data_IF_990757148205
#
_entry.id   IF_990757148205
#
_cell.length_a   1.000
_cell.length_b   1.000
_cell.length_c   1.000
_cell.angle_alpha   90.00
_cell.angle_beta   90.00
_cell.angle_gamma   90.00
#
_symmetry.space_group_name_H-M   'P 1'
#
loop_
_entity.id
_entity.type
_entity.pdbx_description
1 polymer ?
#
# COMPACT_ATOMS: atom_id res chain seq x y z
N UNK A 1 -19.78 -11.36 7.18
CA UNK A 1 -19.48 -10.92 6.01
C UNK A 1 -20.18 -9.96 4.97
N UNK A 2 -20.21 -8.87 4.43
CA UNK A 2 -20.69 -7.74 3.58
C UNK A 2 -20.32 -7.82 2.02
N UNK A 3 -21.17 -7.94 0.96
CA UNK A 3 -21.21 -8.73 -0.68
C UNK A 3 -22.01 -7.74 -1.20
N UNK A 4 -21.66 -8.66 -2.29
CA UNK A 4 -22.90 -8.25 -3.54
C UNK A 4 -23.25 -9.35 -4.00
N UNK A 5 -23.65 -10.44 -4.09
CA UNK A 5 -24.40 -11.40 -4.80
C UNK A 5 -25.37 -11.00 -5.90
N UNK A 6 -24.44 -11.90 -6.52
CA UNK A 6 -24.69 -10.99 -8.22
C UNK A 6 -24.57 -9.89 -9.02
N UNK A 7 -23.73 -9.24 -8.38
CA UNK A 7 -23.35 -8.24 -8.78
C UNK A 7 -24.52 -7.16 -7.94
N UNK A 8 -25.26 -7.69 -6.79
CA UNK A 8 -26.63 -6.61 -6.68
C UNK A 8 -26.03 -5.75 -5.57
N UNK A 9 -27.19 -5.00 -5.08
CA UNK A 9 -27.05 -3.97 -3.79
C UNK A 9 -26.75 -4.69 -2.68
N UNK A 10 -25.61 -4.25 -1.72
CA UNK A 10 -24.94 -4.69 -0.69
C UNK A 10 -25.85 -5.21 0.29
N UNK A 11 -25.14 -6.70 0.42
CA UNK A 11 -25.66 -7.96 1.82
C UNK A 11 -24.61 -8.10 2.44
N UNK A 12 -25.69 -8.43 3.57
CA UNK A 12 -24.85 -9.32 4.70
C UNK A 12 -25.20 -10.13 5.02
N UNK A 13 -24.29 -11.52 5.06
CA UNK A 13 -24.55 -12.94 5.76
C UNK A 13 -23.80 -13.22 7.08
N UNK A 14 -24.65 -13.15 8.41
CA UNK A 14 -23.55 -13.59 9.43
C UNK A 14 -24.03 -15.66 9.86
N UNK A 15 -22.70 -15.48 10.41
CA UNK A 15 -22.65 -17.17 10.59
C UNK A 15 -21.56 -16.70 12.23
N UNK A 16 -21.01 -18.27 11.76
CA UNK A 16 -19.39 -18.79 12.58
C UNK A 16 -18.28 -19.22 11.85
N UNK A 17 -17.12 -18.91 11.77
CA UNK A 17 -15.97 -19.95 11.45
C UNK A 17 -16.34 -21.21 12.09
N UNK A 18 -16.09 -22.24 11.78
CA UNK A 18 -16.12 -23.69 12.08
C UNK A 18 -14.87 -24.23 12.31
N UNK A 19 -14.01 -24.37 11.37
CA UNK A 19 -12.04 -24.74 11.72
C UNK A 19 -11.45 -24.42 10.36
N UNK A 20 -10.42 -24.96 9.67
CA UNK A 20 -9.79 -24.77 8.73
C UNK A 20 -10.19 -25.34 7.35
N UNK A 21 -10.78 -25.63 6.48
CA UNK A 21 -10.24 -26.00 5.34
C UNK A 21 -9.00 -26.24 4.56
N UNK A 22 -8.42 -27.81 4.34
CA UNK A 22 -7.30 -27.92 3.27
C UNK A 22 -7.78 -27.95 2.32
N UNK A 23 -6.82 -27.51 1.06
CA UNK A 23 -7.09 -27.74 -0.08
C UNK A 23 -6.01 -29.08 -0.54
N UNK A 24 -6.11 -30.10 -1.68
CA UNK A 24 -4.51 -30.51 -1.91
C UNK A 24 -3.86 -30.15 -2.04
N UNK A 25 -3.42 -29.05 -2.38
CA UNK A 25 -1.63 -28.20 -2.70
C UNK A 25 -1.51 -27.98 -1.26
N UNK A 26 -2.21 -28.11 0.22
CA UNK A 26 -1.62 -27.90 1.23
C UNK A 26 -1.88 -26.53 1.66
N UNK A 27 -2.80 -25.58 0.69
CA UNK A 27 -3.42 -24.68 1.33
C UNK A 27 -4.20 -24.55 2.09
N UNK A 28 -4.16 -24.05 3.10
CA UNK A 28 -5.34 -23.32 4.42
C UNK A 28 -6.40 -22.58 4.21
N UNK A 29 -7.74 -22.48 4.27
CA UNK A 29 -8.77 -21.65 4.29
C UNK A 29 -9.82 -21.42 5.29
N UNK A 30 -10.18 -20.15 6.07
CA UNK A 30 -11.11 -20.66 7.47
C UNK A 30 -12.63 -21.21 6.56
N UNK A 31 -12.85 -21.83 7.12
CA UNK A 31 -14.33 -22.52 7.01
C UNK A 31 -15.40 -21.84 7.53
N UNK A 32 -16.72 -21.20 6.54
CA UNK A 32 -17.53 -20.89 7.47
C UNK A 32 -18.91 -21.05 7.50
N UNK A 33 -19.78 -21.54 8.34
CA UNK A 33 -21.13 -21.64 8.14
C UNK A 33 -22.31 -20.48 8.36
N UNK A 34 -23.11 -20.16 7.60
CA UNK A 34 -24.24 -18.64 7.88
C UNK A 34 -24.84 -19.70 8.30
N UNK A 35 -25.85 -18.53 9.51
CA UNK A 35 -26.96 -18.70 10.55
C UNK A 35 -27.85 -17.77 9.68
N UNK A 36 -27.52 -16.61 9.30
CA UNK A 36 -28.29 -15.74 8.45
C UNK A 36 -27.76 -15.41 6.99
N UNK A 37 -28.64 -15.29 5.97
CA UNK A 37 -28.31 -15.04 4.33
C UNK A 37 -26.80 -16.17 4.44
N UNK A 38 -26.55 -16.34 2.82
CA UNK A 38 -25.68 -16.97 2.21
C UNK A 38 -24.92 -16.19 1.14
N UNK A 39 -24.10 -16.46 0.47
CA UNK A 39 -23.51 -16.24 -0.70
C UNK A 39 -24.01 -16.96 -2.23
N UNK A 40 -23.54 -16.63 -3.10
CA UNK A 40 -24.11 -16.18 -4.33
C UNK A 40 -22.62 -16.16 -5.40
N UNK A 41 -22.89 -16.18 -6.75
CA UNK A 41 -21.67 -15.89 -7.79
C UNK A 41 -21.83 -14.26 -7.65
N UNK A 42 -20.67 -13.63 -7.66
CA UNK A 42 -20.13 -12.64 -8.03
C UNK A 42 -19.89 -11.76 -6.11
N UNK A 43 -19.94 -13.04 -5.21
CA UNK A 43 -19.47 -12.46 -3.35
C UNK A 43 -18.20 -12.62 -3.29
N UNK A 44 -17.59 -13.37 -4.20
CA UNK A 44 -16.18 -13.78 -4.67
C UNK A 44 -15.10 -12.19 -4.14
N UNK A 45 -14.10 -12.52 -3.20
CA UNK A 45 -13.63 -11.71 -2.68
C UNK A 45 -13.77 -10.43 -1.54
N UNK A 46 -15.16 -11.01 -1.52
CA UNK A 46 -15.59 -10.28 -0.30
C UNK A 46 -15.34 -10.58 1.30
N UNK A 47 -15.01 -9.68 2.09
CA UNK A 47 -14.87 -9.46 3.27
C UNK A 47 -15.12 -10.44 4.09
N UNK A 48 -14.45 -11.53 4.76
CA UNK A 48 -14.91 -11.83 6.14
C UNK A 48 -14.45 -11.06 7.65
N UNK A 49 -15.14 -10.60 7.88
CA UNK A 49 -15.49 -9.82 9.44
C UNK A 49 -15.74 -10.63 10.18
N UNK A 50 -14.94 -10.66 11.63
CA UNK A 50 -15.14 -10.84 12.64
C UNK A 50 -15.08 -9.84 13.96
N UNK A 51 -16.26 -9.84 14.66
CA UNK A 51 -15.63 -9.06 15.81
C UNK A 51 -14.43 -9.14 16.60
N UNK A 52 -13.67 -8.17 16.93
CA UNK A 52 -12.34 -8.28 17.98
C UNK A 52 -12.98 -8.83 19.42
N UNK A 53 -12.14 -9.55 20.00
CA UNK A 53 -12.47 -10.15 21.32
C UNK A 53 -12.68 -9.36 22.63
N UNK A 54 -12.44 -7.71 22.39
CA UNK A 54 -12.90 -6.68 23.13
C UNK A 54 -14.13 -6.35 22.59
N UNK A 55 -14.96 -7.04 21.65
CA UNK A 55 -16.02 -6.14 20.95
C UNK A 55 -16.21 -4.82 20.59
N UNK A 56 -15.02 -4.17 20.12
CA UNK A 56 -14.61 -2.27 19.80
C UNK A 56 -14.72 -2.55 18.64
N UNK A 57 -14.49 -3.29 17.91
CA UNK A 57 -13.97 -3.18 16.16
C UNK A 57 -14.22 -4.36 15.58
N UNK A 58 -14.20 -4.59 13.98
CA UNK A 58 -14.20 -5.68 13.15
C UNK A 58 -13.05 -5.92 12.53
N UNK A 59 -12.63 -7.26 12.09
CA UNK A 59 -11.02 -7.41 12.14
C UNK A 59 -11.74 -7.99 10.78
N UNK A 60 -10.67 -7.51 9.57
CA UNK A 60 -11.34 -8.58 8.33
C UNK A 60 -10.06 -10.04 8.70
N UNK A 61 -10.45 -11.22 8.20
CA UNK A 61 -9.97 -11.95 8.42
C UNK A 61 -9.59 -12.85 7.05
N UNK A 62 -10.59 -12.27 5.87
CA UNK A 62 -9.87 -12.29 4.67
C UNK A 62 -11.07 -12.70 3.09
N UNK A 63 -10.47 -12.86 2.00
CA UNK A 63 -11.71 -12.69 0.97
C UNK A 63 -12.28 -14.21 1.00
N UNK A 64 -13.98 -14.03 0.15
CA UNK A 64 -14.35 -15.28 0.02
C UNK A 64 -14.00 -15.44 -1.29
N UNK A 65 -13.77 -16.77 -1.74
CA UNK A 65 -12.92 -17.53 -2.39
C UNK A 65 -13.39 -19.05 -2.98
N UNK A 66 -14.49 -19.57 -2.08
CA UNK A 66 -14.96 -20.81 -2.94
C UNK A 66 -16.20 -21.35 -1.67
N UNK A 67 -17.22 -22.07 -2.33
CA UNK A 67 -17.93 -22.86 -1.38
C UNK A 67 -19.32 -22.96 -2.17
N UNK A 68 -20.09 -24.18 -1.34
CA UNK A 68 -21.46 -24.64 -1.98
C UNK A 68 -22.36 -24.17 -0.92
N UNK A 69 -22.30 -23.01 -0.12
CA UNK A 69 -23.65 -22.32 0.58
C UNK A 69 -24.47 -21.69 -0.29
N UNK A 70 -25.96 -21.72 -0.25
CA UNK A 70 -26.40 -21.03 -0.96
C UNK A 70 -28.10 -21.14 -0.53
N UNK A 71 -29.01 -19.68 -1.17
CA UNK A 71 -30.48 -20.46 -0.31
C UNK A 71 -30.98 -21.74 -0.06
N UNK A 72 -30.98 -22.76 -1.14
CA UNK A 72 -31.16 -23.68 -0.94
C UNK A 72 -30.60 -24.88 -0.11
N UNK A 73 -29.00 -24.87 0.20
CA UNK A 73 -28.23 -25.33 0.64
C UNK A 73 -27.21 -24.13 2.16
N UNK A 74 -28.33 -24.43 3.39
CA UNK A 74 -28.08 -23.38 4.19
C UNK A 74 -27.47 -24.10 5.10
N UNK A 75 -27.04 -25.29 5.26
CA UNK A 75 -25.67 -26.79 6.00
C UNK A 75 -24.54 -26.76 4.62
N UNK A 76 -24.38 -25.40 3.63
CA UNK A 76 -23.45 -25.77 3.04
C UNK A 76 -22.78 -24.73 3.47
N UNK A 77 -21.69 -25.10 3.09
CA UNK A 77 -20.10 -23.98 3.52
C UNK A 77 -19.44 -23.19 2.63
N UNK A 78 -19.17 -22.08 2.83
CA UNK A 78 -18.01 -20.96 2.31
C UNK A 78 -16.41 -21.41 2.68
N UNK A 79 -15.69 -21.43 2.09
CA UNK A 79 -13.78 -21.09 2.30
C UNK A 79 -13.61 -19.83 1.80
N UNK A 80 -12.85 -19.15 3.07
CA UNK A 80 -12.25 -17.90 2.95
C UNK A 80 -10.88 -17.52 2.63
N UNK A 81 -10.44 -17.28 2.40
CA UNK A 81 -9.04 -17.02 2.62
C UNK A 81 -8.16 -16.27 3.90
N UNK A 82 -7.47 -16.59 3.70
CA UNK A 82 -6.55 -16.37 5.43
C UNK A 82 -5.58 -15.25 5.62
N UNK A 83 -6.46 -14.25 5.92
CA UNK A 83 -5.47 -12.88 5.99
C UNK A 83 -4.04 -13.08 6.42
N UNK A 84 -4.12 -13.50 7.67
CA UNK A 84 -3.43 -13.94 8.65
C UNK A 84 -1.83 -14.65 8.03
N UNK A 85 -2.39 -15.95 7.40
CA UNK A 85 -1.12 -16.39 5.91
C UNK A 85 -0.80 -15.08 5.38
N UNK A 86 -1.79 -14.90 4.78
CA UNK A 86 -1.47 -13.52 3.43
C UNK A 86 -0.21 -12.22 4.21
N UNK A 87 -0.36 -12.31 5.41
CA UNK A 87 -0.06 -10.88 6.46
C UNK A 87 1.60 -10.44 5.92
N UNK A 88 2.60 -11.78 5.94
CA UNK A 88 3.72 -11.16 5.93
C UNK A 88 4.44 -11.10 4.62
N UNK A 89 3.36 -11.39 3.50
CA UNK A 89 3.67 -11.22 2.08
C UNK A 89 3.13 -9.43 1.67
N UNK A 90 2.19 -9.32 2.35
CA UNK A 90 1.44 -7.79 1.89
C UNK A 90 1.64 -7.02 2.88
N UNK A 91 1.96 -7.09 4.52
CA UNK A 91 2.04 -6.29 5.88
C UNK A 91 2.98 -4.97 4.75
N UNK A 92 3.73 -4.79 4.20
CA UNK A 92 4.28 -3.80 3.79
C UNK A 92 3.97 -2.79 3.12
N UNK A 93 2.74 -3.43 2.30
CA UNK A 93 1.77 -2.69 1.53
C UNK A 93 0.32 -1.99 2.67
N UNK A 94 0.11 -2.81 3.14
CA UNK A 94 -0.62 -2.40 4.70
C UNK A 94 -0.77 -1.53 5.53
N UNK A 95 0.82 -1.02 6.01
CA UNK A 95 1.74 -0.60 6.96
C UNK A 95 2.29 0.86 6.67
N UNK A 96 1.45 2.03 6.73
CA UNK A 96 1.66 3.30 6.27
C UNK A 96 3.51 4.02 6.35
N UNK A 97 4.15 2.98 6.76
CA UNK A 97 5.49 3.54 7.02
C UNK A 97 6.56 1.85 6.69
N UNK A 98 6.07 1.19 6.23
CA UNK A 98 6.93 0.02 6.08
C UNK A 98 7.99 -0.07 4.80
N UNK A 99 8.88 -0.60 4.83
CA UNK A 99 10.14 -0.91 3.90
C UNK A 99 9.01 -1.56 2.66
N UNK A 100 8.93 -0.44 1.52
CA UNK A 100 8.38 -0.87 0.46
C UNK A 100 9.12 -2.57 -0.34
N UNK A 101 8.71 -3.74 -0.30
CA UNK A 101 9.28 -5.19 -0.37
C UNK A 101 10.10 -5.10 -1.62
N UNK A 102 9.60 -3.92 -3.04
CA UNK A 102 10.40 -4.29 -3.63
C UNK A 102 11.55 -2.78 -3.90
N UNK A 103 11.84 -2.77 -2.52
CA UNK A 103 12.46 -1.42 -2.37
C UNK A 103 12.65 -0.10 -3.22
N UNK A 104 11.37 0.19 -3.53
CA UNK A 104 11.17 1.44 -4.39
C UNK A 104 10.48 2.28 -3.01
N UNK A 105 11.18 3.66 -3.87
CA UNK A 105 10.60 4.95 -2.32
C UNK A 105 9.84 5.47 -3.46
N UNK A 106 8.64 6.22 -2.77
CA UNK A 106 7.68 7.35 -3.39
C UNK A 106 8.47 8.44 -3.63
N UNK A 107 8.59 9.17 -4.54
CA UNK A 107 9.33 10.43 -4.63
C UNK A 107 8.11 11.76 -4.92
N UNK A 108 7.89 12.35 -4.62
CA UNK A 108 7.01 13.23 -4.01
C UNK A 108 7.46 15.05 -4.32
N UNK A 109 6.45 15.68 -5.29
CA UNK A 109 7.13 16.72 -5.92
C UNK A 109 6.27 17.92 -4.69
N UNK A 110 6.92 19.05 -4.28
CA UNK A 110 6.55 19.82 -3.84
C UNK A 110 6.32 21.26 -4.51
N UNK A 111 5.80 22.02 -4.68
CA UNK A 111 5.86 23.77 -5.10
C UNK A 111 5.43 24.71 -3.78
N UNK A 112 6.19 25.48 -4.05
CA UNK A 112 6.42 27.14 -3.07
C UNK A 112 6.15 28.00 -3.92
N UNK A 113 4.89 28.25 -3.71
CA UNK A 113 4.11 29.56 -4.76
C UNK A 113 5.09 30.87 -4.04
N UNK A 114 5.64 31.36 -3.09
CA UNK A 114 5.95 32.13 -2.71
C UNK A 114 7.35 32.33 -3.14
N UNK A 115 8.27 31.04 -3.57
CA UNK A 115 9.52 31.35 -4.40
C UNK A 115 9.15 30.95 -5.73
N UNK A 116 8.37 30.66 -6.09
CA UNK A 116 8.13 29.66 -7.35
C UNK A 116 9.15 28.59 -7.93
N UNK A 117 9.37 27.55 -6.71
CA UNK A 117 10.39 26.67 -6.85
C UNK A 117 9.58 25.18 -6.33
N UNK A 118 10.05 24.28 -6.93
CA UNK A 118 9.89 23.32 -6.82
C UNK A 118 10.84 22.44 -5.89
N UNK A 119 10.42 21.09 -5.57
CA UNK A 119 10.94 20.23 -4.45
C UNK A 119 10.70 19.05 -4.66
N UNK A 120 12.20 18.03 -4.84
CA UNK A 120 11.19 16.99 -5.46
C UNK A 120 12.33 15.81 -4.16
N UNK A 121 11.43 15.01 -3.65
CA UNK A 121 12.39 14.27 -2.55
C UNK A 121 11.76 13.32 -2.54
N UNK A 122 12.43 11.95 -2.27
CA UNK A 122 12.12 9.95 -1.91
C UNK A 122 12.76 9.95 -0.27
N UNK A 123 13.07 11.59 0.39
CA UNK A 123 13.75 11.34 1.42
C UNK A 123 12.88 11.33 2.79
N UNK A 124 12.14 10.23 3.31
CA UNK A 124 11.14 10.49 4.15
C UNK A 124 10.98 11.08 5.23
N UNK A 125 12.41 12.21 5.62
CA UNK A 125 11.97 13.04 7.05
C UNK A 125 11.85 14.10 6.55
N UNK A 126 12.77 14.38 5.37
CA UNK A 126 11.81 15.88 4.54
C UNK A 126 9.97 15.65 4.27
N UNK A 127 10.03 15.03 3.42
CA UNK A 127 8.50 14.54 3.08
C UNK A 127 7.56 14.50 4.54
N UNK A 128 7.89 14.33 5.87
CA UNK A 128 7.22 14.33 6.74
C UNK A 128 7.22 15.77 7.43
N UNK A 129 8.98 16.40 7.20
CA UNK A 129 8.60 17.76 7.52
C UNK A 129 8.03 18.44 6.73
N UNK A 130 7.54 18.86 5.46
CA UNK A 130 6.72 19.38 4.44
C UNK A 130 5.38 19.39 4.55
N UNK A 131 4.85 17.33 5.25
CA UNK A 131 3.63 17.84 5.23
C UNK A 131 3.11 18.35 6.61
N UNK A 132 3.73 18.02 7.35
CA UNK A 132 3.55 18.22 8.80
C UNK A 132 3.32 20.09 8.82
N UNK A 133 4.37 20.49 7.81
CA UNK A 133 4.13 22.36 7.52
C UNK A 133 4.98 22.61 8.78
N UNK A 134 6.62 22.23 9.09
CA UNK A 134 7.93 22.67 9.61
C UNK A 134 7.72 23.59 8.55
N UNK A 135 8.16 23.41 7.06
CA UNK A 135 7.99 24.76 6.39
C UNK A 135 7.35 24.99 5.86
N UNK A 136 6.63 26.61 6.43
CA UNK A 136 5.68 26.75 6.01
C UNK A 136 5.66 27.08 4.58
N UNK A 137 4.34 27.13 3.35
CA UNK A 137 4.29 27.37 1.75
C UNK A 137 4.47 26.38 1.29
N UNK A 138 5.16 25.30 1.35
CA UNK A 138 5.27 24.30 0.44
C UNK A 138 3.85 23.23 0.99
N UNK A 139 3.70 22.94 -0.74
CA UNK A 139 2.03 21.96 -1.12
C UNK A 139 2.44 20.78 -2.05
N UNK A 140 2.23 19.80 -1.85
CA UNK A 140 2.29 18.34 -2.45
C UNK A 140 1.20 19.43 -3.91
N UNK A 141 2.22 19.00 -5.19
CA UNK A 141 1.54 19.08 -6.57
C UNK A 141 0.42 18.25 -6.89
N UNK A 142 0.66 16.57 -6.00
CA UNK A 142 -0.26 15.61 -6.37
C UNK A 142 1.09 14.75 -7.51
N UNK A 143 2.07 15.43 -7.73
CA UNK A 143 3.11 14.74 -8.93
C UNK A 143 3.54 14.21 -8.02
N UNK A 144 3.66 12.30 -8.09
CA UNK A 144 4.83 11.67 -8.06
C UNK A 144 4.96 10.39 -8.57
N UNK A 145 6.25 9.56 -8.28
CA UNK A 145 6.87 8.66 -8.98
C UNK A 145 7.39 7.83 -7.96
N UNK A 146 7.82 6.21 -8.26
CA UNK A 146 8.74 5.21 -7.71
C UNK A 146 10.05 5.50 -8.66
N UNK A 147 11.03 5.56 -7.48
CA UNK A 147 12.17 5.43 -7.26
C UNK A 147 13.08 4.51 -6.93
N UNK A 148 14.06 3.45 -7.21
CA UNK A 148 15.03 2.59 -6.57
C UNK A 148 15.09 3.52 -5.73
N UNK A 149 15.03 2.56 -4.17
CA UNK A 149 15.97 3.16 -3.04
C UNK A 149 16.96 2.22 -2.29
N UNK A 150 17.13 1.15 -3.34
CA UNK A 150 18.60 0.70 -3.17
C UNK A 150 18.99 -0.05 -4.31
N UNK A 151 19.97 0.59 -4.83
CA UNK A 151 21.09 0.42 -6.12
C UNK A 151 20.97 -1.61 -6.12
N UNK A 152 20.90 -2.16 -4.80
CA UNK A 152 21.16 -3.90 -5.43
C UNK A 152 19.87 -4.33 -6.14
N UNK A 153 18.68 -3.62 -6.12
CA UNK A 153 17.34 -4.18 -7.33
C UNK A 153 17.28 -3.09 -8.32
N UNK A 154 18.08 -2.49 -8.51
CA UNK A 154 18.00 -1.59 -9.41
C UNK A 154 18.15 -2.28 -10.64
N UNK A 155 17.41 -2.52 -12.13
CA UNK A 155 17.55 -2.86 -12.89
C UNK A 155 19.13 -2.63 -13.28
N UNK A 156 19.79 -3.42 -14.56
CA UNK A 156 20.94 -2.90 -15.24
C UNK A 156 20.47 -1.65 -16.37
N UNK A 157 21.69 -0.96 -15.95
CA UNK A 157 21.45 0.55 -16.45
C UNK A 157 20.99 1.68 -15.88
N UNK A 158 19.92 1.68 -14.77
CA UNK A 158 19.56 2.66 -13.84
C UNK A 158 20.75 3.31 -13.10
N UNK A 159 20.69 4.54 -13.64
CA UNK A 159 21.57 5.72 -12.92
C UNK A 159 21.28 6.30 -11.53
N UNK A 160 22.31 6.92 -10.74
CA UNK A 160 21.73 6.79 -8.92
C UNK A 160 21.16 8.76 -9.60
N UNK A 161 20.74 9.38 -8.99
CA UNK A 161 20.38 10.58 -9.03
C UNK A 161 21.17 11.37 -8.12
N UNK A 162 21.68 12.28 -8.15
CA UNK A 162 22.44 13.04 -7.44
C UNK A 162 21.41 14.67 -7.27
N UNK A 163 21.78 15.15 -5.76
CA UNK A 163 20.98 17.06 -5.73
C UNK A 163 21.78 17.34 -5.15
N UNK A 164 21.59 18.51 -5.64
CA UNK A 164 22.68 19.67 -4.90
C UNK A 164 22.09 20.58 -4.64
N UNK A 165 21.86 21.77 -3.52
CA UNK A 165 21.18 22.55 -2.93
C UNK A 165 22.43 23.72 -3.44
N UNK A 166 21.65 24.90 -4.32
CA UNK A 166 22.24 26.09 -4.83
C UNK A 166 21.85 27.19 -3.42
N UNK A 167 23.57 27.43 -2.72
CA UNK A 167 23.08 28.89 -1.90
C UNK A 167 22.31 29.77 -2.01
N UNK A 168 21.65 30.42 -1.38
CA UNK A 168 20.57 32.13 -1.62
C UNK A 168 20.92 32.71 -2.60
N UNK A 169 22.39 33.36 -2.47
CA UNK A 169 22.76 34.26 -3.14
C UNK A 169 23.02 34.35 -4.56
N UNK A 170 22.68 32.73 -5.04
CA UNK A 170 22.87 32.13 -6.16
C UNK A 170 21.86 31.62 -6.71
N UNK A 171 20.42 31.15 -6.23
CA UNK A 171 19.39 31.51 -6.45
C UNK A 171 18.14 30.25 -5.69
N UNK A 172 18.78 30.15 -4.62
CA UNK A 172 18.22 29.77 -3.66
C UNK A 172 17.55 28.37 -3.77
N UNK A 173 17.28 27.21 -4.96
CA UNK A 173 17.01 26.18 -5.55
C UNK A 173 17.78 25.10 -5.12
N UNK A 174 17.15 23.93 -5.83
CA UNK A 174 17.67 22.45 -5.95
C UNK A 174 18.09 22.24 -7.73
N UNK A 175 19.03 21.10 -7.38
CA UNK A 175 19.91 20.86 -8.95
C UNK A 175 19.69 19.45 -8.67
N UNK A 176 18.95 18.38 -9.65
CA UNK A 176 18.91 17.25 -10.26
C UNK A 176 19.36 16.57 -10.92
N UNK A 177 20.41 15.84 -11.06
CA UNK A 177 20.85 14.91 -12.62
C UNK A 177 20.74 13.74 -12.28
N UNK A 178 20.84 12.80 -13.47
CA UNK A 178 21.17 11.47 -13.51
C UNK A 178 22.25 10.87 -14.12
N UNK A 179 23.13 12.24 -14.75
CA UNK A 179 23.96 12.05 -15.55
C UNK A 179 25.18 12.04 -14.44
N UNK A 180 26.26 10.72 -14.77
CA UNK A 180 27.29 10.64 -13.94
C UNK A 180 28.06 12.01 -13.93
N UNK A 181 28.37 12.50 -15.29
CA UNK A 181 29.56 13.23 -15.75
C UNK A 181 28.45 14.86 -14.86
N UNK A 182 27.48 14.68 -14.76
CA UNK A 182 27.06 16.47 -14.35
C UNK A 182 27.16 16.45 -13.12
N UNK A 183 26.08 15.05 -12.54
CA UNK A 183 26.75 14.94 -10.99
C UNK A 183 28.43 15.17 -10.56
N UNK A 184 29.08 14.10 -11.69
CA UNK A 184 30.70 14.74 -10.83
C UNK A 184 31.44 16.02 -11.00
N UNK A 185 30.82 16.84 -12.47
CA UNK A 185 31.23 18.55 -12.61
C UNK A 185 30.14 18.95 -11.67
N UNK A 186 29.09 19.18 -11.01
CA UNK A 186 28.84 19.97 -9.86
C UNK A 186 29.37 19.46 -9.24
N UNK A 187 29.57 18.53 -8.17
CA UNK A 187 30.06 18.15 -7.11
C UNK A 187 31.76 19.01 -7.03
N UNK A 188 32.21 18.56 -8.31
CA UNK A 188 33.59 19.63 -8.20
C UNK A 188 33.63 21.00 -8.00
N UNK A 189 32.63 21.43 -9.22
CA UNK A 189 32.20 23.04 -9.10
C UNK A 189 31.78 23.52 -7.36
N UNK A 190 30.90 22.41 -6.78
CA UNK A 190 30.42 23.45 -5.59
C UNK A 190 30.20 22.66 -4.18
N UNK A 191 31.50 21.43 -4.62
CA UNK A 191 31.91 20.90 -2.83
C UNK A 191 32.86 22.20 -2.44
N UNK A 192 31.99 22.77 -1.68
CA UNK A 192 32.54 23.50 -0.53
C UNK A 192 31.28 23.95 0.77
#
# INVERSE_FOLDING_TARGET
MIHHPNGDLKKISTGSTLDYFSFSDGTSFADVRYSIGSTEPGSSGAGLLTLAGNSSFYELRGGLFAGDASCSRRSGDDVYSRLDVAMPLIAPYLTPAAANPNKKTLVVEYYFAGYDDYFITANQPEIEALDNGAHPGWVRTGLTFLAYADPSVAPAGASPVCRFYLLPQFGDSHFYSADPADCAATAAKFAG
#
